data_IF_672195608119
#
_entry.id   IF_672195608119
#
_cell.length_a   1.000
_cell.length_b   1.000
_cell.length_c   1.000
_cell.angle_alpha   90.00
_cell.angle_beta   90.00
_cell.angle_gamma   90.00
#
_symmetry.space_group_name_H-M   'P 1'
#
loop_
_entity.id
_entity.type
_entity.pdbx_description
1 polymer ?
#
# COMPACT_ATOMS: atom_id res chain seq x y z
N UNK A 1 -21.28 -0.47 -8.38
CA UNK A 1 -21.23 -1.34 -6.72
C UNK A 1 -20.45 -0.97 -6.40
N UNK A 2 -18.88 -0.96 -6.34
CA UNK A 2 -17.98 -0.71 -5.34
C UNK A 2 -17.82 0.57 -4.78
N UNK A 3 -18.62 2.26 -5.36
CA UNK A 3 -17.85 3.13 -4.87
C UNK A 3 -18.89 3.71 -3.66
N UNK A 4 -20.19 2.92 -3.67
CA UNK A 4 -21.00 3.08 -2.64
C UNK A 4 -20.60 2.50 -1.58
N UNK A 5 -20.45 0.66 -1.53
CA UNK A 5 -19.80 0.31 -0.32
C UNK A 5 -18.74 1.15 -0.03
N UNK A 6 -17.53 1.79 -0.62
CA UNK A 6 -16.30 2.08 -0.40
C UNK A 6 -16.77 3.20 0.35
N UNK A 7 -17.50 4.27 0.02
CA UNK A 7 -17.74 5.65 0.76
C UNK A 7 -18.51 5.12 2.21
N UNK A 8 -19.65 3.99 1.87
CA UNK A 8 -20.03 3.41 3.59
C UNK A 8 -19.15 3.18 4.14
N UNK A 9 -18.02 2.26 3.81
CA UNK A 9 -16.88 1.93 4.81
C UNK A 9 -16.30 2.98 5.61
N UNK A 10 -16.23 4.22 4.43
CA UNK A 10 -15.13 5.05 4.93
C UNK A 10 -15.84 6.21 5.95
N UNK A 11 -17.10 6.10 5.80
CA UNK A 11 -17.86 7.01 6.48
C UNK A 11 -17.89 6.42 7.80
N UNK A 12 -18.07 4.92 7.92
CA UNK A 12 -18.01 4.58 8.99
C UNK A 12 -16.42 4.33 10.21
N UNK A 13 -15.67 4.40 9.10
CA UNK A 13 -14.10 4.13 9.24
C UNK A 13 -13.73 5.45 10.18
N UNK A 14 -14.05 6.56 9.84
CA UNK A 14 -14.28 7.90 9.97
C UNK A 14 -14.49 7.87 11.44
N UNK A 15 -15.51 7.18 11.76
CA UNK A 15 -15.55 7.40 13.41
C UNK A 15 -15.49 7.01 13.90
N UNK A 16 -14.79 5.22 13.43
CA UNK A 16 -14.68 4.62 14.23
C UNK A 16 -12.99 4.72 14.66
N UNK A 17 -12.28 5.27 13.97
CA UNK A 17 -10.77 5.39 13.51
C UNK A 17 -10.44 6.94 14.83
N UNK A 18 -11.37 7.38 14.78
CA UNK A 18 -11.26 8.90 15.65
C UNK A 18 -10.87 10.21 14.55
N UNK A 19 -11.19 9.84 13.57
CA UNK A 19 -10.74 10.85 12.17
C UNK A 19 -11.76 11.69 11.81
N UNK A 20 -12.83 12.17 13.08
CA UNK A 20 -13.55 12.68 12.90
C UNK A 20 -13.24 14.48 13.08
N UNK A 21 -13.38 15.46 12.68
CA UNK A 21 -12.83 16.87 12.73
C UNK A 21 -13.31 17.46 14.14
N UNK A 22 -14.12 16.93 15.01
CA UNK A 22 -14.91 17.94 15.85
C UNK A 22 -14.19 18.75 17.13
N UNK A 23 -12.38 18.16 16.91
CA UNK A 23 -11.56 18.33 18.15
C UNK A 23 -10.61 19.31 17.82
N UNK A 24 -10.29 19.66 16.43
CA UNK A 24 -9.23 20.10 15.86
C UNK A 24 -9.94 21.35 15.75
N UNK A 25 -9.53 22.57 16.44
CA UNK A 25 -9.34 23.85 15.88
C UNK A 25 -8.08 24.14 15.09
N UNK A 26 -8.16 23.65 14.15
CA UNK A 26 -7.32 23.81 12.62
C UNK A 26 -8.09 23.57 11.02
N UNK A 27 -8.42 24.28 10.40
CA UNK A 27 -9.19 24.52 9.00
C UNK A 27 -9.47 23.10 8.56
N UNK A 28 -10.54 22.52 8.72
CA UNK A 28 -11.05 21.42 7.74
C UNK A 28 -10.22 21.52 6.66
N UNK A 29 -9.39 20.81 6.03
CA UNK A 29 -8.89 20.67 4.45
C UNK A 29 -9.64 19.64 3.86
N UNK A 30 -10.25 19.84 2.82
CA UNK A 30 -11.43 19.07 2.35
C UNK A 30 -11.08 17.69 1.96
N UNK A 31 -9.77 17.42 2.78
CA UNK A 31 -8.83 16.06 1.97
C UNK A 31 -10.14 14.97 2.79
N UNK A 32 -10.05 16.03 4.44
CA UNK A 32 -11.12 14.95 4.85
C UNK A 32 -12.05 14.28 4.51
N UNK A 33 -12.78 14.54 3.55
CA UNK A 33 -14.27 13.92 3.38
C UNK A 33 -14.35 12.98 2.08
N UNK A 34 -12.69 12.87 1.27
CA UNK A 34 -12.74 11.75 0.14
C UNK A 34 -12.41 10.61 0.92
N UNK A 35 -12.96 9.61 0.23
CA UNK A 35 -11.94 8.03 0.90
C UNK A 35 -10.79 8.33 0.35
N UNK A 36 -9.65 7.88 0.94
CA UNK A 36 -8.12 7.94 0.47
C UNK A 36 -8.07 6.89 -0.81
N UNK A 37 -7.23 6.40 -1.31
CA UNK A 37 -6.90 5.65 -2.39
C UNK A 37 -7.20 3.65 -1.90
N UNK A 38 -7.74 3.26 -2.44
CA UNK A 38 -8.33 1.71 -2.26
C UNK A 38 -7.89 0.94 -2.56
N UNK A 39 -7.12 -0.21 -2.67
CA UNK A 39 -6.09 -0.98 -3.44
C UNK A 39 -6.03 -2.47 -2.21
N UNK A 40 -5.54 -3.57 -3.05
CA UNK A 40 -5.60 -4.64 -2.38
C UNK A 40 -3.85 -5.16 -2.90
N UNK A 41 -3.52 -6.19 -1.58
CA UNK A 41 -1.93 -6.66 -1.97
C UNK A 41 -2.11 -8.17 -3.11
N UNK A 42 -0.84 -8.19 -3.28
CA UNK A 42 -0.80 -9.15 -4.30
C UNK A 42 -1.29 -8.79 -5.16
N UNK A 43 -1.28 -9.80 -6.54
CA UNK A 43 -1.29 -9.83 -7.89
C UNK A 43 -2.75 -10.56 -8.46
N UNK A 44 -3.29 -11.19 -7.22
CA UNK A 44 -4.90 -12.08 -7.86
C UNK A 44 -5.49 -12.32 -6.63
N UNK A 45 -6.95 -12.38 -6.51
CA UNK A 45 -7.31 -12.54 -5.76
C UNK A 45 -7.56 -13.02 -4.34
N UNK A 46 -6.87 -14.66 -4.91
CA UNK A 46 -6.43 -15.23 -3.39
C UNK A 46 -5.05 -14.63 -2.84
N UNK A 47 -4.06 -14.05 -3.67
CA UNK A 47 -3.28 -13.68 -3.00
C UNK A 47 -3.60 -12.13 -1.39
N UNK A 48 -4.73 -11.64 -2.65
CA UNK A 48 -5.36 -10.39 -1.89
C UNK A 48 -6.35 -10.71 -0.45
N UNK A 49 -6.73 -12.11 -0.40
CA UNK A 49 -7.21 -12.44 0.77
C UNK A 49 -6.57 -13.32 1.31
N UNK A 50 -5.11 -13.99 1.16
CA UNK A 50 -4.68 -14.48 2.20
C UNK A 50 -3.72 -13.12 2.72
N UNK A 51 -3.28 -12.11 1.92
CA UNK A 51 -2.34 -11.20 2.57
C UNK A 51 -3.05 -10.23 3.39
N UNK A 52 -4.44 -9.91 3.05
CA UNK A 52 -5.38 -9.52 4.14
C UNK A 52 -5.62 -9.58 5.14
N UNK A 53 -5.72 -11.28 5.15
CA UNK A 53 -5.97 -11.95 6.34
C UNK A 53 -4.61 -12.10 7.51
N UNK A 54 -3.31 -12.05 7.09
CA UNK A 54 -2.37 -11.60 7.80
C UNK A 54 -2.34 -10.23 8.33
N UNK A 55 -2.75 -8.64 7.31
CA UNK A 55 -3.16 -7.73 8.07
C UNK A 55 -4.07 -7.59 9.20
N UNK A 56 -5.20 -8.10 8.99
CA UNK A 56 -6.41 -8.32 10.14
C UNK A 56 -5.78 -9.36 10.95
N UNK A 57 -5.03 -10.10 11.16
CA UNK A 57 -4.27 -10.71 12.18
C UNK A 57 -2.61 -10.20 13.19
N UNK A 58 -2.45 -8.84 12.16
CA UNK A 58 -1.31 -8.04 13.04
C UNK A 58 -0.12 -8.99 12.66
N UNK A 59 -0.03 -9.54 11.59
CA UNK A 59 1.19 -10.49 10.84
C UNK A 59 2.02 -9.44 10.00
N UNK A 60 1.14 -9.08 9.10
CA UNK A 60 1.77 -8.14 7.99
C UNK A 60 1.48 -6.87 8.87
N UNK A 61 2.21 -5.82 8.76
CA UNK A 61 2.64 -4.50 9.16
C UNK A 61 3.79 -3.95 8.23
N UNK A 62 4.12 -4.05 7.10
CA UNK A 62 5.15 -3.88 6.12
C UNK A 62 4.63 -4.16 4.72
N UNK A 63 4.60 -3.40 3.92
CA UNK A 63 4.52 -3.66 2.26
C UNK A 63 6.13 -3.67 1.71
N UNK A 64 6.13 -3.87 0.51
CA UNK A 64 7.23 -3.72 -0.77
C UNK A 64 6.94 -3.23 -1.77
N UNK A 65 7.17 -1.99 -2.64
CA UNK A 65 7.01 -1.35 -3.69
C UNK A 65 8.21 -1.29 -4.72
N UNK A 66 8.24 -1.07 -5.89
CA UNK A 66 9.21 -0.91 -6.80
C UNK A 66 9.63 0.33 -7.19
N UNK A 67 10.80 1.10 -7.05
CA UNK A 67 10.45 2.65 -7.18
C UNK A 67 10.62 2.59 -8.64
N UNK A 68 10.88 2.06 -9.40
CA UNK A 68 10.25 2.42 -10.92
C UNK A 68 8.78 2.40 -11.31
N UNK A 69 8.12 2.21 -10.79
CA UNK A 69 6.59 2.33 -11.09
C UNK A 69 5.97 3.33 -10.77
N UNK A 70 6.39 4.28 -9.72
CA UNK A 70 6.15 5.53 -9.39
C UNK A 70 7.03 6.43 -10.15
N UNK A 71 8.27 6.71 -10.65
CA UNK A 71 8.61 6.92 -11.50
C UNK A 71 7.97 6.62 -13.27
N UNK A 72 7.57 5.65 -13.69
CA UNK A 72 6.71 5.42 -14.82
C UNK A 72 5.72 6.14 -14.68
N UNK A 73 4.75 6.38 -13.49
CA UNK A 73 3.48 6.93 -13.22
C UNK A 73 3.85 8.81 -13.33
N UNK A 74 4.92 9.28 -12.32
CA UNK A 74 5.36 10.58 -12.43
C UNK A 74 5.99 11.09 -13.94
N UNK A 75 6.57 10.24 -14.60
CA UNK A 75 6.92 10.48 -16.13
C UNK A 75 5.35 10.58 -17.26
N UNK A 76 4.50 9.56 -17.16
CA UNK A 76 3.20 10.13 -17.39
C UNK A 76 1.89 10.94 -17.13
N UNK A 77 2.36 12.13 -15.77
CA UNK A 77 1.72 12.92 -15.41
C UNK A 77 2.47 14.05 -15.97
N UNK A 78 4.16 13.94 -15.90
CA UNK A 78 4.40 15.41 -16.83
C UNK A 78 4.59 15.09 -18.13
N UNK A 79 3.77 15.80 -18.92
CA UNK A 79 3.75 15.99 -20.56
C UNK A 79 5.33 15.85 -20.44
N UNK A 80 6.22 15.81 -21.46
CA UNK A 80 7.12 15.89 -21.98
C UNK A 80 7.36 17.44 -22.78
N UNK A 81 7.32 18.46 -22.61
CA UNK A 81 7.88 19.52 -22.95
C UNK A 81 9.20 19.45 -23.97
N UNK A 82 8.85 19.21 -25.17
CA UNK A 82 10.59 19.46 -26.03
C UNK A 82 10.79 20.85 -26.10
N UNK A 83 11.32 21.15 -24.60
CA UNK A 83 12.19 22.44 -24.56
C UNK A 83 13.51 21.97 -23.10
N UNK A 84 14.30 22.62 -23.48
CA UNK A 84 16.42 22.34 -22.94
C UNK A 84 16.33 21.73 -22.64
N UNK A 85 17.63 20.96 -23.14
CA UNK A 85 18.15 19.69 -22.66
C UNK A 85 19.23 20.38 -21.37
N UNK A 86 18.99 20.34 -20.34
CA UNK A 86 19.96 20.79 -18.85
C UNK A 86 18.68 20.66 -17.34
N UNK A 87 18.30 19.87 -17.59
CA UNK A 87 17.63 19.52 -15.72
C UNK A 87 17.88 18.10 -15.92
N UNK A 88 18.55 17.51 -14.55
CA UNK A 88 18.54 16.20 -14.25
C UNK A 88 16.84 16.02 -13.78
N UNK A 89 16.39 15.51 -14.28
CA UNK A 89 14.81 15.41 -14.40
C UNK A 89 14.60 14.94 -12.80
N UNK A 90 14.21 16.31 -11.95
CA UNK A 90 13.40 15.81 -10.63
C UNK A 90 12.19 15.19 -10.95
N UNK A 91 11.51 14.43 -11.03
CA UNK A 91 10.53 13.08 -11.22
C UNK A 91 9.92 13.37 -9.89
N UNK A 92 8.79 14.26 -9.38
CA UNK A 92 7.46 14.22 -8.20
C UNK A 92 7.54 12.86 -8.63
N UNK A 93 7.55 12.15 -7.82
CA UNK A 93 7.55 10.18 -7.26
C UNK A 93 5.96 10.12 -7.02
N UNK A 94 5.91 11.26 -6.14
CA UNK A 94 4.32 10.84 -5.72
C UNK A 94 4.53 9.76 -4.61
N UNK A 95 5.47 9.65 -3.97
CA UNK A 95 5.82 8.44 -2.78
C UNK A 95 4.83 8.58 -1.64
N UNK A 96 4.60 7.00 -1.32
CA UNK A 96 3.85 7.42 0.52
C UNK A 96 4.53 7.90 1.62
N UNK A 97 3.58 8.53 2.26
CA UNK A 97 3.44 9.39 3.41
C UNK A 97 3.56 9.19 4.61
N UNK A 98 4.52 9.27 5.56
CA UNK A 98 3.97 8.91 6.73
C UNK A 98 2.64 9.38 7.12
N UNK A 99 1.69 9.03 7.76
CA UNK A 99 0.08 9.96 7.87
C UNK A 99 -0.38 9.61 7.08
N UNK A 100 -0.02 8.99 5.45
CA UNK A 100 -1.41 8.82 5.00
C UNK A 100 -1.95 7.40 5.41
N UNK A 101 -3.07 7.79 4.63
CA UNK A 101 -4.23 6.48 4.83
C UNK A 101 -4.76 5.78 3.72
N UNK A 102 -5.13 4.97 3.87
CA UNK A 102 -5.68 3.61 2.62
C UNK A 102 -6.30 2.55 2.91
N UNK A 103 -7.27 2.43 1.66
CA UNK A 103 -8.33 1.14 2.25
C UNK A 103 -8.02 0.17 1.50
N UNK A 104 -7.58 -1.16 2.37
CA UNK A 104 -7.17 -2.12 2.13
C UNK A 104 -8.22 -3.22 1.32
N UNK A 105 -8.35 -3.44 0.56
CA UNK A 105 -9.48 -4.36 -0.08
C UNK A 105 -9.35 -6.04 -0.35
N UNK A 106 -10.08 -7.01 -0.03
CA UNK A 106 -10.27 -8.23 -0.26
C UNK A 106 -9.90 -8.83 -2.05
N UNK A 107 -10.19 -9.75 -2.22
CA UNK A 107 -10.17 -10.37 -3.75
C UNK A 107 -11.73 -10.29 -4.59
N UNK A 108 -12.38 -9.64 -3.58
CA UNK A 108 -13.79 -9.85 -4.33
C UNK A 108 -14.02 -7.89 -4.14
N UNK A 109 -12.63 -6.97 -4.36
CA UNK A 109 -12.61 -5.88 -4.05
C UNK A 109 -13.66 -4.72 -3.22
N UNK A 110 -13.95 -5.90 -2.15
CA UNK A 110 -14.46 -4.95 -1.00
C UNK A 110 -13.87 -4.58 0.13
N UNK A 111 -14.20 -3.64 0.75
CA UNK A 111 -13.01 -3.06 1.56
C UNK A 111 -13.26 -3.29 2.82
N UNK A 112 -12.06 -4.09 3.60
CA UNK A 112 -11.75 -4.70 4.78
C UNK A 112 -10.66 -4.03 5.82
N UNK A 113 -10.10 -2.65 5.30
CA UNK A 113 -9.02 -2.52 6.75
C UNK A 113 -8.89 -1.17 6.02
N UNK A 114 -8.90 -0.07 6.99
CA UNK A 114 -8.11 1.45 6.50
C UNK A 114 -6.70 0.98 7.51
N UNK A 115 -5.87 1.51 6.72
CA UNK A 115 -4.52 1.84 7.42
C UNK A 115 -4.01 2.68 7.39
N UNK A 116 -2.72 2.93 8.32
CA UNK A 116 -2.16 4.05 8.44
C UNK A 116 -0.13 3.56 7.91
N UNK A 117 0.15 3.78 6.81
CA UNK A 117 1.20 4.42 6.74
C UNK A 117 2.39 5.43 7.62
N UNK A 118 3.00 4.38 8.50
CA UNK A 118 4.06 5.06 9.76
C UNK A 118 5.23 5.45 9.53
N UNK A 119 6.01 4.94 8.53
CA UNK A 119 7.12 4.85 7.99
C UNK A 119 7.34 4.52 6.32
N UNK A 120 8.41 5.09 5.52
CA UNK A 120 8.50 4.99 4.80
C UNK A 120 10.25 5.09 3.97
N UNK A 121 10.35 4.35 3.78
CA UNK A 121 12.12 4.06 3.58
C UNK A 121 12.67 3.66 2.05
N UNK A 122 13.46 4.27 1.18
CA UNK A 122 13.94 3.85 -0.22
C UNK A 122 15.17 3.24 0.10
N UNK A 123 15.29 2.03 -0.37
CA UNK A 123 16.59 0.72 -0.35
C UNK A 123 16.86 0.14 -0.99
N UNK A 124 17.89 -0.59 -1.43
CA UNK A 124 18.09 -1.38 -2.79
C UNK A 124 17.60 -2.81 -2.30
N UNK A 125 17.70 -3.42 -3.42
CA UNK A 125 16.51 -4.60 -2.45
C UNK A 125 17.36 -5.38 -1.99
N UNK A 126 18.65 -5.58 -2.32
CA UNK A 126 19.95 -6.20 -1.52
C UNK A 126 19.99 -6.14 -0.17
N UNK A 127 19.26 -4.91 0.71
CA UNK A 127 19.77 -3.73 1.50
C UNK A 127 18.38 -4.09 2.47
N UNK A 128 17.54 -4.68 1.50
CA UNK A 128 16.82 -5.35 2.58
C UNK A 128 17.05 -6.43 3.91
N UNK A 129 16.44 -5.86 5.11
CA UNK A 129 16.45 -6.56 6.04
C UNK A 129 15.58 -7.53 6.80
N UNK A 130 15.91 -8.55 7.73
CA UNK A 130 14.95 -9.61 8.06
C UNK A 130 13.92 -9.29 8.91
N UNK A 131 14.06 -7.90 9.73
CA UNK A 131 12.92 -7.30 10.21
C UNK A 131 11.81 -7.23 9.53
N UNK A 132 12.11 -6.66 8.08
CA UNK A 132 11.28 -5.68 6.99
C UNK A 132 10.42 -7.04 6.65
N UNK A 133 10.68 -8.23 6.26
CA UNK A 133 10.86 -9.42 5.66
C UNK A 133 9.50 -10.08 6.52
N UNK A 134 10.20 -9.97 8.03
CA UNK A 134 9.67 -10.71 9.30
C UNK A 134 8.02 -9.89 9.20
N UNK A 135 8.10 -8.26 9.06
CA UNK A 135 7.08 -7.78 9.21
C UNK A 135 5.96 -7.48 8.09
N UNK A 136 6.60 -8.38 6.96
CA UNK A 136 5.63 -8.40 5.74
C UNK A 136 5.09 -9.65 6.13
N UNK A 137 5.74 -11.11 7.10
CA UNK A 137 4.67 -11.91 7.40
C UNK A 137 4.86 -13.21 6.35
N UNK A 138 5.56 -12.93 5.19
CA UNK A 138 5.34 -13.89 4.34
C UNK A 138 6.23 -14.83 4.53
N UNK A 139 7.59 -15.29 5.15
CA UNK A 139 8.65 -16.01 5.36
C UNK A 139 9.69 -15.63 6.11
N UNK A 140 10.85 -16.10 5.60
CA UNK A 140 12.45 -15.78 5.89
C UNK A 140 12.81 -14.86 4.79
N UNK A 141 13.84 -14.19 4.98
CA UNK A 141 14.15 -13.09 4.49
C UNK A 141 14.60 -13.81 2.79
N UNK A 142 14.88 -15.12 2.35
CA UNK A 142 15.46 -15.62 1.27
C UNK A 142 14.00 -16.04 0.68
N UNK A 143 13.30 -16.68 1.46
CA UNK A 143 11.52 -16.63 0.36
C UNK A 143 11.57 -15.31 0.22
N UNK A 144 11.37 -14.06 1.17
CA UNK A 144 10.86 -12.86 0.61
C UNK A 144 11.60 -12.43 -0.64
N UNK A 145 12.77 -12.57 -1.09
CA UNK A 145 13.20 -12.18 -1.63
C UNK A 145 12.86 -13.02 -3.20
N UNK A 146 12.88 -14.33 -3.03
CA UNK A 146 12.75 -14.92 -4.15
C UNK A 146 11.10 -14.50 -4.66
N UNK A 147 10.19 -14.40 -3.76
CA UNK A 147 9.08 -14.14 -3.78
C UNK A 147 8.84 -12.68 -4.64
N UNK A 148 9.39 -11.70 -3.79
CA UNK A 148 9.57 -10.39 -4.92
C UNK A 148 9.83 -10.23 -5.53
N UNK A 149 11.33 -10.78 -6.12
CA UNK A 149 11.76 -10.85 -7.36
C UNK A 149 11.12 -10.91 -8.49
N UNK A 150 10.35 -12.67 -8.09
CA UNK A 150 9.27 -12.97 -9.36
C UNK A 150 8.16 -11.49 -9.50
N UNK A 151 7.75 -11.30 -8.33
CA UNK A 151 6.84 -10.54 -8.16
C UNK A 151 7.00 -9.10 -9.26
N UNK A 152 8.55 -8.43 -8.70
CA UNK A 152 8.85 -7.05 -9.04
C UNK A 152 9.10 -7.05 -10.75
N UNK A 153 9.69 -8.62 -11.24
CA UNK A 153 9.79 -8.72 -12.82
C UNK A 153 8.88 -8.20 -13.58
N UNK A 154 7.45 -8.47 -12.84
CA UNK A 154 6.03 -8.51 -13.53
C UNK A 154 6.11 -7.07 -14.84
N UNK A 155 6.55 -6.09 -13.16
CA UNK A 155 6.51 -4.57 -14.07
C UNK A 155 7.93 -3.95 -14.53
N UNK A 156 8.75 -4.91 -14.37
CA UNK A 156 10.23 -4.36 -14.94
C UNK A 156 10.17 -3.88 -16.21
N UNK A 157 10.60 -2.62 -16.55
CA UNK A 157 10.89 -2.17 -17.95
C UNK A 157 11.58 -2.72 -18.73
N UNK A 158 10.93 -2.71 -20.12
CA UNK A 158 11.85 -3.92 -21.16
C UNK A 158 13.44 -3.91 -20.84
N UNK A 159 14.22 -5.22 -20.72
CA UNK A 159 15.23 -5.29 -20.54
C UNK A 159 15.95 -4.76 -19.09
N UNK A 160 15.28 -4.52 -18.19
CA UNK A 160 15.75 -4.41 -16.70
C UNK A 160 15.46 -5.62 -15.90
N UNK A 161 16.40 -6.62 -15.38
CA UNK A 161 16.16 -6.74 -14.26
C UNK A 161 16.14 -6.44 -12.88
N UNK A 162 15.01 -7.19 -11.68
CA UNK A 162 15.11 -7.09 -10.58
C UNK A 162 16.73 -7.76 -10.23
N UNK A 163 17.33 -6.75 -9.56
CA UNK A 163 18.54 -7.19 -9.11
C UNK A 163 19.41 -6.38 -7.72
N UNK A 164 20.31 -6.79 -6.68
CA UNK A 164 20.32 -6.35 -5.81
C UNK A 164 20.47 -4.65 -5.62
N UNK A 165 20.69 -3.88 -6.94
CA UNK A 165 20.78 -2.75 -6.34
C UNK A 165 19.13 -1.25 -6.72
N UNK A 166 18.18 -2.69 -7.36
CA UNK A 166 17.01 -2.13 -7.50
C UNK A 166 16.46 -1.69 -6.42
N UNK A 167 15.87 -0.52 -6.22
CA UNK A 167 14.98 0.77 -5.71
C UNK A 167 13.72 -0.10 -5.41
N UNK A 168 13.93 -0.15 -3.93
CA UNK A 168 12.71 -0.50 -3.44
C UNK A 168 12.01 0.98 -2.65
N UNK A 169 10.23 0.78 -2.53
CA UNK A 169 10.08 1.67 -1.94
C UNK A 169 9.23 0.68 -0.41
N UNK A 170 10.13 0.73 0.92
CA UNK A 170 9.69 -0.09 1.69
C UNK A 170 8.61 0.75 2.73
N UNK A 171 7.32 0.24 3.14
CA UNK A 171 6.22 1.03 3.88
C UNK A 171 5.96 0.22 5.31
N UNK A 172 6.01 0.87 6.26
CA UNK A 172 5.25 -0.19 7.49
C UNK A 172 4.20 0.90 7.98
N UNK A 173 2.79 0.22 8.24
CA UNK A 173 1.81 0.86 8.69
C UNK A 173 1.03 0.10 9.82
N UNK A 174 -0.01 0.82 10.35
CA UNK A 174 -0.76 0.18 11.36
C UNK A 174 -2.32 -0.09 10.66
N UNK A 175 -2.57 -1.31 11.36
CA UNK A 175 -4.64 -0.87 11.19
C UNK A 175 -5.33 -0.08 12.02
N UNK A 176 -5.77 0.96 11.47
CA UNK A 176 -6.10 2.03 12.18
C UNK A 176 -7.62 1.26 12.36
N UNK A 177 -8.70 0.59 11.28
CA UNK A 177 -10.53 0.29 11.48
C UNK A 177 -9.74 -1.52 10.95
N UNK A 178 -10.25 -2.40 11.06
CA UNK A 178 -10.73 -3.43 10.91
C UNK A 178 -12.01 -3.34 10.21
N UNK A 179 -12.32 -3.81 9.02
CA UNK A 179 -14.28 -4.23 9.02
C UNK A 179 -14.65 -5.06 10.28
N UNK A 180 -15.77 -4.52 10.66
CA UNK A 180 -16.31 -5.49 11.73
C UNK A 180 -16.42 -7.01 11.18
N UNK A 181 -15.86 -7.89 11.72
CA UNK A 181 -15.50 -8.99 11.18
C UNK A 181 -16.43 -10.22 11.68
N UNK A 182 -17.93 -9.68 11.26
CA UNK A 182 -18.81 -10.51 11.26
C UNK A 182 -19.17 -11.61 10.07
N UNK A 183 -18.67 -11.11 9.01
CA UNK A 183 -18.50 -11.98 7.75
C UNK A 183 -17.42 -12.33 7.33
N UNK A 184 -16.00 -12.39 7.91
CA UNK A 184 -15.08 -13.26 7.39
C UNK A 184 -14.89 -14.16 8.63
N UNK A 185 -15.03 -14.13 9.54
CA UNK A 185 -14.84 -14.77 10.94
C UNK A 185 -15.90 -15.95 10.72
N UNK A 186 -16.87 -15.95 10.53
CA UNK A 186 -18.24 -16.67 9.98
C UNK A 186 -17.69 -18.02 8.30
N UNK A 187 -17.23 -17.28 7.75
CA UNK A 187 -16.61 -17.82 6.69
C UNK A 187 -15.13 -18.90 7.21
N UNK A 188 -14.63 -18.24 7.86
CA UNK A 188 -13.47 -19.06 8.51
C UNK A 188 -13.56 -19.81 9.83
N UNK A 189 -14.72 -20.40 9.91
CA UNK A 189 -15.30 -21.11 10.91
C UNK A 189 -14.90 -20.90 12.13
N UNK A 190 -14.49 -19.44 12.61
CA UNK A 190 -13.77 -19.58 13.89
C UNK A 190 -15.01 -18.76 15.10
N UNK A 191 -16.41 -18.54 14.91
CA UNK A 191 -16.92 -18.43 15.17
C UNK A 191 -18.52 -19.26 15.14
#
# INVERSE_FOLDING_TARGET
MHDAELRAFWADARVRGGLNPAEAYIGATASDTLPPPAWSFGATAEEADRLLALVLAGRKTATASVLWEYETEARARQPQEEGDTLVETRLDLDLPTPGALSIVLDGEEVPRALIRTTHVDVVRFGEVDEDHARREGEGSLEEWRAEHRAFFARSAPPGQAVDEDTQVVLERFVVVVPATARRAARRAGLL
#
